data_IF_771038689492
#
_entry.id   IF_771038689492
#
_cell.length_a   1.000
_cell.length_b   1.000
_cell.length_c   1.000
_cell.angle_alpha   90.00
_cell.angle_beta   90.00
_cell.angle_gamma   90.00
#
_symmetry.space_group_name_H-M   'P 1'
#
loop_
_entity.id
_entity.type
_entity.pdbx_description
1 polymer ?
#
# COMPACT_ATOMS: atom_id res chain seq x y z
N UNK A 1 -21.11 -3.08 11.06
CA UNK A 1 -20.74 -2.65 9.91
C UNK A 1 -20.85 -1.15 9.20
N UNK A 2 -20.02 -0.60 8.89
CA UNK A 2 -19.82 0.94 8.72
C UNK A 2 -20.73 0.86 7.85
N UNK A 3 -21.92 2.20 7.64
CA UNK A 3 -22.34 2.12 6.30
C UNK A 3 -22.52 4.10 6.58
N UNK A 4 -22.56 4.48 4.85
CA UNK A 4 -22.09 5.87 4.74
C UNK A 4 -23.62 6.40 3.97
N UNK A 5 -24.23 7.15 4.22
CA UNK A 5 -25.15 7.94 2.81
C UNK A 5 -24.44 8.98 1.98
N UNK A 6 -25.28 9.73 1.27
CA UNK A 6 -24.81 11.01 0.44
C UNK A 6 -26.19 11.80 0.89
N UNK A 7 -25.95 13.06 1.06
CA UNK A 7 -27.04 13.96 1.78
C UNK A 7 -27.16 15.10 -0.19
N UNK A 8 -28.16 15.30 -0.19
CA UNK A 8 -28.19 16.96 -1.06
C UNK A 8 -29.47 17.43 -1.02
N UNK A 9 -28.85 18.50 -0.21
CA UNK A 9 -30.28 19.05 0.47
C UNK A 9 -31.14 18.28 1.43
N UNK A 10 -32.10 18.49 1.71
CA UNK A 10 -32.86 17.27 2.23
C UNK A 10 -33.16 16.14 2.16
N UNK A 11 -32.41 15.87 0.77
CA UNK A 11 -32.51 14.35 0.53
C UNK A 11 -31.26 13.22 1.10
N UNK A 12 -31.34 12.36 1.54
CA UNK A 12 -31.11 11.28 1.89
C UNK A 12 -30.62 10.06 1.02
N UNK A 13 -29.47 9.11 0.79
CA UNK A 13 -29.54 7.98 -0.05
C UNK A 13 -29.86 7.37 0.66
N UNK A 14 -30.25 5.79 0.00
CA UNK A 14 -29.98 4.83 0.29
C UNK A 14 -28.67 4.52 1.51
N UNK A 15 -28.50 3.46 2.09
CA UNK A 15 -27.49 3.06 3.04
C UNK A 15 -26.67 2.51 1.91
N UNK A 16 -25.40 2.89 1.77
CA UNK A 16 -24.42 2.67 0.75
C UNK A 16 -23.31 1.39 1.93
N UNK A 17 -22.90 0.26 1.66
CA UNK A 17 -22.19 -0.48 1.90
C UNK A 17 -20.77 -0.58 1.61
N UNK A 18 -19.73 -0.43 2.12
CA UNK A 18 -18.26 -0.47 1.18
C UNK A 18 -17.97 -2.02 1.95
N UNK A 19 -17.90 -3.01 0.45
CA UNK A 19 -17.34 -4.49 0.62
C UNK A 19 -15.87 -4.41 0.40
N UNK A 20 -15.46 -3.57 0.11
CA UNK A 20 -13.70 -3.12 0.28
C UNK A 20 -13.23 -1.96 0.87
N UNK A 21 -12.54 -1.69 0.44
CA UNK A 21 -11.62 -0.80 0.97
C UNK A 21 -11.54 -0.17 2.69
N UNK A 22 -10.58 0.54 2.96
CA UNK A 22 -10.44 0.66 4.23
C UNK A 22 -11.34 2.15 4.76
N UNK A 23 -11.72 2.89 5.75
CA UNK A 23 -12.77 3.83 6.01
C UNK A 23 -11.56 4.88 6.22
N UNK A 24 -11.69 6.13 5.22
CA UNK A 24 -10.77 7.21 5.53
C UNK A 24 -11.49 8.14 7.02
N UNK A 25 -10.18 9.01 7.74
CA UNK A 25 -10.94 9.71 8.61
C UNK A 25 -10.71 8.50 9.99
N UNK A 26 -10.95 7.08 9.55
CA UNK A 26 -10.87 6.39 11.22
C UNK A 26 -9.68 5.94 11.36
N UNK A 27 -9.32 6.17 12.79
CA UNK A 27 -7.94 6.27 13.56
C UNK A 27 -7.46 4.52 13.51
N UNK A 28 -8.00 3.45 13.20
CA UNK A 28 -7.63 2.29 12.79
C UNK A 28 -6.71 2.40 11.49
N UNK A 29 -7.53 2.66 10.62
CA UNK A 29 -7.22 3.20 9.05
C UNK A 29 -5.60 3.09 8.70
N UNK A 30 -4.84 4.20 9.18
CA UNK A 30 -3.86 3.85 8.93
C UNK A 30 -2.62 2.44 9.75
N UNK A 31 -3.05 2.08 10.61
CA UNK A 31 -2.78 0.76 10.90
C UNK A 31 -2.75 -0.64 9.94
N UNK A 32 -4.40 -0.77 9.34
CA UNK A 32 -4.97 -1.33 8.40
C UNK A 32 -4.13 -1.49 6.96
N UNK A 33 -4.42 -0.15 7.15
CA UNK A 33 -3.53 0.03 5.80
C UNK A 33 -1.68 -0.43 5.31
N UNK A 34 -1.04 0.16 6.78
CA UNK A 34 0.46 -0.12 6.68
C UNK A 34 0.92 -1.53 6.63
N UNK A 35 -0.28 -2.49 7.11
CA UNK A 35 -0.25 -4.10 7.55
C UNK A 35 -0.48 -4.62 6.79
N UNK A 36 -1.10 -4.24 5.67
CA UNK A 36 -1.46 -4.99 3.81
C UNK A 36 0.16 -4.18 3.02
N UNK A 37 0.04 -3.15 3.53
CA UNK A 37 1.25 -2.71 2.52
C UNK A 37 2.50 -3.34 3.20
N UNK A 38 3.21 -3.64 4.49
CA UNK A 38 3.69 -4.77 4.61
C UNK A 38 3.99 -6.08 4.37
N UNK A 39 2.69 -6.59 4.35
CA UNK A 39 2.10 -7.93 3.58
C UNK A 39 2.66 -7.89 2.47
N UNK A 40 2.15 -6.77 1.45
CA UNK A 40 2.74 -7.03 -0.15
C UNK A 40 3.84 -6.87 -0.42
N UNK A 41 5.25 -6.37 0.04
CA UNK A 41 6.36 -6.23 0.33
C UNK A 41 7.00 -6.83 0.42
N UNK A 42 6.41 -7.79 1.72
CA UNK A 42 7.75 -9.14 2.26
C UNK A 42 7.26 -9.94 1.54
N UNK A 43 6.10 -10.40 0.41
CA UNK A 43 5.49 -11.80 0.14
C UNK A 43 5.95 -11.59 -1.64
N UNK A 44 5.83 -10.43 -1.99
CA UNK A 44 6.29 -10.17 -3.30
C UNK A 44 7.62 -9.84 -3.83
N UNK A 45 8.11 -9.16 -2.86
CA UNK A 45 10.11 -8.35 -3.62
C UNK A 45 10.93 -8.92 -3.24
N UNK A 46 11.66 -9.32 -4.25
CA UNK A 46 12.73 -9.95 -3.71
C UNK A 46 13.93 -9.52 -3.33
N UNK A 47 14.33 -10.43 -1.39
CA UNK A 47 15.05 -9.51 -0.57
C UNK A 47 16.53 -9.51 -1.26
N UNK A 48 16.85 -9.86 -2.11
CA UNK A 48 18.82 -9.73 -2.80
C UNK A 48 18.58 -8.46 -3.48
N UNK A 49 17.45 -8.08 -3.95
CA UNK A 49 17.86 -6.98 -4.95
C UNK A 49 17.45 -5.47 -4.39
N UNK A 50 18.44 -5.05 -4.03
CA UNK A 50 18.43 -3.86 -3.61
C UNK A 50 19.24 -2.61 -3.61
N UNK A 51 20.14 -1.36 -3.35
CA UNK A 51 20.99 -0.76 -2.86
C UNK A 51 21.31 -0.55 -2.30
N UNK A 52 22.62 -0.71 -1.96
CA UNK A 52 23.68 -0.86 -1.03
C UNK A 52 24.20 -0.02 -0.29
N UNK A 53 24.05 0.69 0.78
CA UNK A 53 23.81 1.92 1.66
C UNK A 53 24.77 0.93 3.16
N UNK A 54 25.82 1.37 2.95
CA UNK A 54 26.67 1.23 4.00
C UNK A 54 26.77 -0.75 3.64
N UNK A 55 26.58 -1.71 5.39
CA UNK A 55 26.39 -2.93 5.41
C UNK A 55 24.74 -3.34 4.96
N UNK A 56 24.44 -2.46 4.94
CA UNK A 56 22.54 -2.99 4.70
C UNK A 56 22.67 -2.70 3.02
N UNK A 57 21.99 -3.63 2.54
CA UNK A 57 20.23 -3.82 1.55
C UNK A 57 19.60 -2.97 1.82
N UNK A 58 19.08 -2.20 1.16
CA UNK A 58 17.66 -1.32 1.06
C UNK A 58 17.04 -1.35 -0.02
N UNK A 59 15.45 -2.46 -0.26
CA UNK A 59 15.50 -3.00 -1.06
C UNK A 59 14.47 -2.03 -1.57
N UNK A 60 13.89 -1.58 -0.29
CA UNK A 60 12.37 -0.17 -0.58
C UNK A 60 12.43 1.17 0.54
N UNK A 61 11.44 2.09 0.07
CA UNK A 61 10.93 2.71 1.39
C UNK A 61 9.42 2.65 1.20
N UNK A 62 8.88 2.59 1.77
CA UNK A 62 6.97 2.74 1.92
C UNK A 62 6.58 3.83 2.70
N UNK A 63 6.12 4.41 2.33
CA UNK A 63 4.99 5.92 3.38
C UNK A 63 3.30 5.92 2.74
N UNK A 64 2.73 5.26 3.68
CA UNK A 64 1.08 5.26 2.92
C UNK A 64 1.12 4.66 1.74
N UNK A 65 0.08 5.30 0.85
CA UNK A 65 0.55 4.32 -0.47
C UNK A 65 1.47 4.85 -1.37
N UNK A 66 2.43 5.37 -1.33
CA UNK A 66 3.54 5.69 -1.87
C UNK A 66 4.39 4.52 -1.38
N UNK A 67 5.18 3.93 -2.56
CA UNK A 67 6.53 3.07 -2.43
C UNK A 67 7.97 3.23 -3.16
N UNK A 68 8.85 3.16 -3.38
CA UNK A 68 9.61 3.56 -3.81
C UNK A 68 11.20 2.28 -4.06
N UNK A 69 11.46 2.20 -4.49
CA UNK A 69 12.23 0.31 -4.94
C UNK A 69 13.66 0.98 -4.99
N UNK A 70 14.35 0.33 -4.92
CA UNK A 70 16.04 0.19 -5.18
C UNK A 70 16.34 -0.86 -5.53
N UNK A 71 17.82 -0.40 -6.65
CA UNK A 71 18.45 -1.41 -6.76
C UNK A 71 19.82 -0.70 -7.77
N UNK A 72 20.77 -1.81 -7.39
CA UNK A 72 22.26 -0.97 -7.99
C UNK A 72 21.97 -1.05 -9.76
N UNK A 73 20.72 -1.82 -10.33
CA UNK A 73 20.60 -2.14 -11.87
C UNK A 73 19.39 -2.14 -11.97
N UNK A 74 19.46 -1.59 -13.31
CA UNK A 74 18.05 -1.31 -13.97
C UNK A 74 17.15 -2.72 -14.28
N UNK A 75 18.07 -3.74 -14.02
CA UNK A 75 17.32 -5.15 -14.62
C UNK A 75 16.69 -5.91 -13.00
N UNK A 76 17.75 -5.13 -11.94
CA UNK A 76 16.83 -5.77 -10.83
C UNK A 76 15.88 -4.88 -9.97
N UNK A 77 15.98 -3.33 -10.62
CA UNK A 77 14.69 -2.51 -10.79
C UNK A 77 13.43 -3.48 -11.42
N UNK A 78 13.77 -3.49 -12.43
CA UNK A 78 12.54 -3.90 -13.35
C UNK A 78 11.97 -5.38 -12.81
N UNK A 79 12.45 -6.71 -12.35
CA UNK A 79 12.11 -7.40 -11.67
C UNK A 79 11.18 -7.17 -10.50
N UNK A 80 11.57 -6.28 -9.20
CA UNK A 80 10.60 -5.78 -8.15
C UNK A 80 9.61 -4.87 -8.39
N UNK A 81 9.75 -3.81 -9.99
CA UNK A 81 8.44 -3.53 -10.30
C UNK A 81 7.57 -4.64 -10.74
N UNK A 82 7.96 -5.36 -11.56
CA UNK A 82 7.05 -6.53 -12.03
C UNK A 82 6.55 -7.31 -11.02
N UNK A 83 7.04 -7.82 -10.01
CA UNK A 83 6.11 -8.06 -8.28
C UNK A 83 5.75 -7.54 -7.82
N UNK A 84 5.89 -6.33 -7.91
CA UNK A 84 4.50 -5.62 -6.72
C UNK A 84 3.74 -4.84 -7.53
N UNK A 85 3.20 -5.45 -9.04
CA UNK A 85 2.01 -5.19 -9.63
C UNK A 85 1.15 -6.50 -9.94
N UNK A 86 1.68 -7.74 -9.39
CA UNK A 86 1.51 -8.53 -9.45
C UNK A 86 0.28 -9.39 -7.98
#
# INVERSE_FOLDING_TARGET
MSSTRLVLGDVLSMSITTMRRIKQGDSMSVYLFNAVIDFCVQENLNANIGYKIRDELVTYMAFADNIVLFAESKEGLSVNTELLVT
#
